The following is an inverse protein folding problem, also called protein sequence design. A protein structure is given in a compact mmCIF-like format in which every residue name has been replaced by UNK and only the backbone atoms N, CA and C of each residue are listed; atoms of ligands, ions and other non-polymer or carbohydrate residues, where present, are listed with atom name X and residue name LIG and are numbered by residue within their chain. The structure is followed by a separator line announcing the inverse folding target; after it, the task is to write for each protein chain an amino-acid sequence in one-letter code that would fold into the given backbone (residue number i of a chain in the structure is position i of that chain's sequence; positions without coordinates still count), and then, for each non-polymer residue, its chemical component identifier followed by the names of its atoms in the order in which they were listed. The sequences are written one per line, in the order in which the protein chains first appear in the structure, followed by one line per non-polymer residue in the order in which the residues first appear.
data_IF_616933645533
#
_entry.id   IF_616933645533
#
_cell.length_a   1.000
_cell.length_b   1.000
_cell.length_c   1.000
_cell.angle_alpha   90.00
_cell.angle_beta   90.00
_cell.angle_gamma   90.00
#
_symmetry.space_group_name_H-M   'P 1'
#
loop_
_entity.id
_entity.type
_entity.pdbx_description
1 polymer ?
#
# COMPACT_ATOMS: atom_id res chain seq x y z
N UNK A 1 18.47 -27.45 -17.89
CA UNK A 1 18.86 -26.30 -17.48
C UNK A 1 20.55 -25.72 -16.78
N UNK A 2 20.74 -24.67 -17.16
CA UNK A 2 22.20 -24.42 -17.23
C UNK A 2 22.58 -23.66 -15.94
N UNK A 3 23.39 -24.12 -15.29
CA UNK A 3 23.84 -23.74 -13.80
C UNK A 3 23.73 -21.90 -13.37
N UNK A 4 23.80 -21.09 -14.57
CA UNK A 4 23.62 -19.50 -13.99
C UNK A 4 22.03 -19.39 -14.38
N UNK A 5 21.53 -20.13 -14.80
CA UNK A 5 19.51 -19.87 -15.02
C UNK A 5 19.21 -20.57 -13.75
N UNK A 6 19.97 -21.40 -13.35
CA UNK A 6 19.41 -21.97 -11.83
C UNK A 6 19.56 -20.79 -10.47
N UNK A 7 20.86 -20.56 -10.53
CA UNK A 7 21.47 -18.80 -10.02
C UNK A 7 20.31 -17.77 -10.22
N UNK A 8 20.05 -17.39 -11.67
CA UNK A 8 19.28 -16.53 -11.50
C UNK A 8 18.12 -16.72 -10.63
N UNK A 9 17.12 -18.06 -11.19
CA UNK A 9 16.39 -18.66 -10.06
C UNK A 9 16.26 -18.93 -8.68
N UNK A 10 17.16 -19.32 -8.31
CA UNK A 10 17.85 -19.19 -6.59
C UNK A 10 17.66 -17.26 -6.02
N UNK A 11 18.24 -16.37 -6.85
CA UNK A 11 18.15 -15.30 -6.54
C UNK A 11 16.96 -14.63 -6.69
N UNK A 12 16.36 -14.91 -7.94
CA UNK A 12 14.71 -14.38 -7.60
C UNK A 12 13.72 -14.81 -6.52
N UNK A 13 14.08 -15.82 -6.04
CA UNK A 13 13.51 -17.09 -4.98
C UNK A 13 13.66 -16.19 -3.69
N UNK A 14 14.72 -15.67 -3.12
CA UNK A 14 15.38 -14.79 -2.12
C UNK A 14 15.29 -13.32 -2.42
N UNK A 15 15.07 -13.10 -3.45
CA UNK A 15 14.09 -11.47 -3.11
C UNK A 15 13.36 -11.47 -3.25
N UNK A 16 12.34 -12.23 -3.78
CA UNK A 16 10.45 -12.34 -3.23
C UNK A 16 10.57 -12.75 -1.83
N UNK A 17 11.03 -13.68 -1.53
CA UNK A 17 10.93 -13.82 0.07
C UNK A 17 11.14 -12.88 1.02
N UNK A 18 12.25 -11.99 0.81
CA UNK A 18 12.63 -11.10 1.32
C UNK A 18 11.11 -9.71 1.39
N UNK A 19 11.00 -9.23 -0.40
CA UNK A 19 9.97 -8.61 -0.29
C UNK A 19 8.64 -9.33 0.61
N UNK A 20 8.56 -10.49 0.72
CA UNK A 20 7.30 -11.05 0.72
C UNK A 20 7.44 -10.88 2.63
N UNK A 21 8.32 -11.05 3.37
CA UNK A 21 8.60 -10.87 4.66
C UNK A 21 8.18 -9.08 4.38
N UNK A 22 9.23 -8.58 4.23
CA UNK A 22 8.75 -6.81 4.14
C UNK A 22 7.56 -6.28 4.62
N UNK A 23 6.63 -6.95 3.43
CA UNK A 23 5.37 -6.61 3.58
C UNK A 23 4.23 -6.97 4.62
N UNK A 24 4.75 -8.31 5.05
CA UNK A 24 4.53 -8.95 5.66
C UNK A 24 4.53 -8.28 7.23
N UNK A 25 5.15 -7.76 7.75
CA UNK A 25 5.90 -6.80 8.72
C UNK A 25 5.28 -5.57 8.94
N UNK A 26 5.11 -5.13 7.60
CA UNK A 26 4.30 -3.65 7.63
C UNK A 26 3.12 -3.82 7.85
N UNK A 27 2.16 -5.03 7.37
CA UNK A 27 1.00 -4.99 7.52
C UNK A 27 0.56 -5.28 9.02
N UNK A 28 1.54 -6.30 9.48
CA UNK A 28 1.35 -6.63 10.79
C UNK A 28 1.28 -5.52 11.95
N UNK A 29 2.28 -4.74 11.75
CA UNK A 29 2.59 -3.58 12.32
C UNK A 29 1.49 -2.64 12.23
N UNK A 30 1.00 -2.49 10.97
CA UNK A 30 -0.75 -1.93 10.70
C UNK A 30 -1.80 -2.16 11.37
N UNK A 31 -1.84 -3.31 11.49
CA UNK A 31 -2.82 -3.99 12.47
C UNK A 31 -2.65 -3.88 13.47
N UNK A 32 -1.28 -3.69 13.79
CA UNK A 32 -1.12 -3.37 16.16
C UNK A 32 -1.74 -1.65 16.00
N UNK A 33 -1.67 -0.88 15.24
CA UNK A 33 -2.06 0.41 15.61
C UNK A 33 -3.92 0.63 15.75
N UNK A 34 -4.71 -0.89 15.33
CA UNK A 34 -5.90 -0.55 15.23
C UNK A 34 -6.45 0.79 14.92
N UNK A 35 -6.18 0.87 13.40
CA UNK A 35 -6.53 2.02 12.46
C UNK A 35 -7.95 1.91 12.30
N UNK A 36 -8.72 0.86 12.84
CA UNK A 36 -10.58 0.37 12.87
C UNK A 36 -11.17 1.46 13.73
N UNK A 37 -10.24 1.83 14.89
CA UNK A 37 -10.57 2.57 16.22
C UNK A 37 -10.57 4.24 16.01
N UNK A 38 -10.18 4.23 15.12
CA UNK A 38 -9.55 5.99 14.61
C UNK A 38 -10.95 6.53 14.36
N UNK A 39 -11.59 5.71 13.57
CA UNK A 39 -13.28 6.01 13.17
C UNK A 39 -14.86 5.79 14.52
N UNK A 40 -14.37 5.72 15.62
CA UNK A 40 -15.12 6.21 16.60
C UNK A 40 -16.11 7.09 16.84
N UNK A 41 -16.91 7.39 17.91
CA UNK A 41 -17.53 8.52 18.27
C UNK A 41 -16.66 9.00 19.23
N UNK A 42 -15.80 8.03 20.24
CA UNK A 42 -15.25 8.09 21.76
C UNK A 42 -13.74 8.81 20.80
N UNK A 43 -13.20 8.73 20.06
CA UNK A 43 -11.98 9.32 19.11
C UNK A 43 -12.14 10.72 18.68
N UNK A 44 -13.49 11.25 18.66
CA UNK A 44 -14.00 13.07 18.36
C UNK A 44 -14.33 13.65 19.36
N UNK A 45 -15.07 12.61 20.32
CA UNK A 45 -16.23 13.41 21.32
C UNK A 45 -15.07 13.37 22.56
N UNK A 46 -14.05 13.08 22.64
CA UNK A 46 -13.35 13.39 23.95
C UNK A 46 -11.82 14.00 23.46
N UNK A 47 -11.29 15.21 24.44
CA UNK A 47 -10.50 15.60 24.20
C UNK A 47 -8.77 14.49 24.11
N UNK A 48 -8.78 13.25 24.79
CA UNK A 48 -7.90 12.16 25.14
C UNK A 48 -8.67 11.13 23.51
N UNK A 49 -10.06 10.94 23.40
CA UNK A 49 -9.89 10.00 21.95
C UNK A 49 -8.76 10.93 20.87
N UNK A 50 -9.35 12.17 20.40
CA UNK A 50 -8.68 13.12 19.27
C UNK A 50 -7.12 12.75 19.91
N UNK A 51 -6.64 12.79 20.81
CA UNK A 51 -5.07 12.87 20.83
C UNK A 51 -4.93 11.55 20.98
N UNK A 52 -5.29 11.09 21.12
CA UNK A 52 -4.70 9.16 20.98
C UNK A 52 -5.15 8.71 19.54
N UNK A 53 -5.65 9.03 18.50
CA UNK A 53 -6.12 9.14 17.22
C UNK A 53 -5.22 9.66 16.53
N UNK A 54 -4.76 11.38 17.15
CA UNK A 54 -3.63 12.18 16.24
C UNK A 54 -2.44 11.58 16.56
N UNK A 55 -2.36 10.51 17.93
CA UNK A 55 -0.71 9.94 17.92
C UNK A 55 -0.62 8.33 17.54
N UNK A 56 -1.93 7.71 17.30
CA UNK A 56 -1.94 6.73 16.24
C UNK A 56 -1.35 7.23 14.97
N UNK A 57 -2.47 7.84 14.07
CA UNK A 57 -1.91 8.37 12.72
C UNK A 57 -0.05 8.53 12.62
N UNK A 58 0.38 9.55 13.87
CA UNK A 58 1.80 9.95 13.65
C UNK A 58 2.62 8.55 13.97
N UNK A 59 1.98 7.35 14.45
CA UNK A 59 2.85 5.94 14.47
C UNK A 59 2.60 5.60 13.12
N UNK A 60 1.63 5.74 12.48
CA UNK A 60 1.41 5.26 10.92
C UNK A 60 2.01 5.94 10.05
N UNK A 61 2.49 7.10 9.82
CA UNK A 61 3.37 7.70 9.40
C UNK A 61 4.54 7.54 9.24
N UNK A 62 4.91 7.45 10.79
CA UNK A 62 6.40 7.12 11.20
C UNK A 62 6.52 5.17 10.48
N UNK A 63 5.88 4.68 10.45
CA UNK A 63 6.26 3.33 10.12
C UNK A 63 5.78 3.28 8.73
N UNK A 64 4.83 4.09 7.94
CA UNK A 64 4.65 4.11 6.72
C UNK A 64 6.36 4.73 5.67
N UNK A 65 6.96 5.97 6.40
CA UNK A 65 8.67 6.24 6.03
C UNK A 65 9.18 5.18 6.01
N UNK A 66 9.37 4.67 6.90
CA UNK A 66 10.37 3.78 7.43
C UNK A 66 9.77 2.47 6.46
N UNK A 67 9.20 1.77 6.27
CA UNK A 67 8.43 0.77 4.83
C UNK A 67 8.79 1.52 3.91
N UNK A 68 8.42 2.06 3.43
CA UNK A 68 9.06 3.25 1.86
C UNK A 68 10.53 3.22 2.12
N UNK A 69 11.40 3.40 2.60
CA UNK A 69 12.75 3.78 3.02
C UNK A 69 13.22 2.72 2.72
N UNK A 70 12.99 1.40 3.41
CA UNK A 70 13.35 -0.15 3.35
C UNK A 70 13.14 -0.48 2.05
N UNK A 71 12.39 -0.06 1.23
CA UNK A 71 11.89 -0.69 -0.04
C UNK A 71 12.29 0.04 -1.04
N UNK A 72 12.91 1.30 -0.67
CA UNK A 72 13.45 2.12 -1.85
C UNK A 72 15.10 1.44 -1.73
N UNK A 73 15.76 0.91 -0.31
CA UNK A 73 16.67 0.58 -0.76
C UNK A 73 16.93 -0.56 -0.95
N UNK A 74 16.14 -1.69 -0.58
CA UNK A 74 15.50 -2.88 -1.08
C UNK A 74 15.94 -3.26 -2.48
N UNK A 75 14.80 -2.62 -3.28
CA UNK A 75 14.45 -2.11 -5.11
C UNK A 75 16.00 -2.34 -5.51
N UNK A 76 16.69 -0.97 -4.86
CA UNK A 76 17.81 -0.65 -5.71
C UNK A 76 18.76 -1.64 -5.50
N UNK A 77 19.33 -2.82 -4.19
CA UNK A 77 20.26 -3.41 -4.34
C UNK A 77 19.82 -5.06 -5.05
N UNK A 78 18.31 -4.65 -5.11
CA UNK A 78 18.00 -6.57 -5.52
C UNK A 78 18.51 -6.11 -7.23
N UNK A 79 17.90 -5.55 -7.83
CA UNK A 79 18.16 -4.92 -9.53
C UNK A 79 19.61 -4.75 -9.36
N UNK A 80 20.51 -4.53 -8.22
CA UNK A 80 22.07 -4.55 -9.13
C UNK A 80 22.10 -6.02 -8.85
N UNK A 81 21.63 -7.00 -7.53
CA UNK A 81 22.23 -8.37 -7.87
C UNK A 81 21.43 -8.95 -9.44
N UNK A 82 20.02 -8.93 -9.68
CA UNK A 82 19.34 -9.33 -10.47
C UNK A 82 20.08 -8.66 -11.97
N UNK A 83 20.55 -7.25 -12.41
CA UNK A 83 21.30 -7.39 -13.36
C UNK A 83 22.68 -7.66 -13.84
N UNK A 84 23.05 -8.07 -12.27
CA UNK A 84 24.53 -8.44 -12.40
C UNK A 84 24.39 -10.46 -12.59
N UNK A 85 23.66 -11.26 -12.16
CA UNK A 85 22.84 -12.38 -12.66
C UNK A 85 22.77 -12.54 -13.93
N UNK A 86 21.77 -11.38 -14.83
CA UNK A 86 21.29 -12.21 -16.11
C UNK A 86 22.41 -11.61 -17.30
N UNK A 87 23.79 -10.53 -16.50
CA UNK A 87 25.00 -10.44 -17.60
C UNK A 87 25.86 -11.81 -17.65
N UNK A 88 25.51 -12.54 -16.84
CA UNK A 88 25.96 -14.21 -16.73
C UNK A 88 25.35 -15.27 -17.90
N UNK A 89 24.33 -14.81 -18.38
CA UNK A 89 23.65 -15.69 -18.96
C UNK A 89 24.18 -15.60 -20.64
N UNK A 90 23.80 -16.51 -21.38
CA UNK A 90 24.47 -16.77 -22.67
C UNK A 90 23.01 -15.68 -23.26
N UNK A 91 24.01 -14.82 -24.03
CA UNK A 91 23.30 -13.59 -24.84
C UNK A 91 21.63 -13.60 -25.20
N UNK A 92 21.65 -14.47 -26.06
CA UNK A 92 20.05 -14.89 -26.56
C UNK A 92 19.39 -14.92 -25.24
N UNK A 93 19.56 -15.68 -23.86
CA UNK A 93 18.90 -15.59 -22.63
C UNK A 93 18.68 -14.31 -22.02
N UNK A 94 19.95 -13.50 -22.25
CA UNK A 94 19.91 -12.29 -21.55
C UNK A 94 19.09 -11.36 -21.94
N UNK A 95 19.34 -11.26 -22.90
CA UNK A 95 18.09 -9.99 -23.81
C UNK A 95 16.68 -10.28 -23.50
N UNK A 96 16.35 -12.08 -23.71
CA UNK A 96 15.08 -11.76 -22.96
C UNK A 96 15.04 -11.81 -22.10
N UNK A 97 15.45 -12.26 -20.82
CA UNK A 97 15.56 -11.87 -19.69
C UNK A 97 15.48 -10.55 -19.09
N UNK A 98 16.15 -9.31 -19.70
CA UNK A 98 16.12 -8.32 -19.60
C UNK A 98 15.10 -7.38 -19.99
N UNK A 99 14.10 -7.81 -21.29
CA UNK A 99 13.48 -7.10 -21.98
C UNK A 99 12.02 -7.54 -20.42
N UNK A 100 12.01 -9.07 -20.40
CA UNK A 100 10.60 -9.29 -19.45
C UNK A 100 10.74 -8.83 -18.04
N UNK A 101 11.88 -8.45 -17.33
CA UNK A 101 12.52 -8.19 -15.99
C UNK A 101 12.01 -6.58 -16.40
N UNK A 102 12.23 -5.82 -17.09
CA UNK A 102 11.99 -4.53 -17.15
C UNK A 102 10.45 -4.16 -17.33
N UNK A 103 9.87 -4.86 -18.26
CA UNK A 103 8.48 -4.44 -18.06
C UNK A 103 7.72 -4.65 -16.98
N UNK A 104 7.61 -5.94 -16.48
CA UNK A 104 7.53 -6.55 -14.90
C UNK A 104 7.90 -5.23 -13.75
N UNK A 105 8.96 -4.46 -13.86
CA UNK A 105 9.50 -4.10 -13.04
C UNK A 105 8.64 -2.62 -12.94
N UNK A 106 9.38 -2.43 -13.93
CA UNK A 106 7.98 -1.25 -14.26
C UNK A 106 6.77 -1.03 -13.52
N UNK A 107 6.25 -1.63 -14.25
CA UNK A 107 4.62 -2.38 -13.56
C UNK A 107 4.32 -2.57 -11.95
N UNK A 108 5.41 -2.95 -11.53
CA UNK A 108 5.48 -3.13 -10.28
C UNK A 108 5.71 -2.26 -9.46
N UNK A 109 7.30 -1.44 -9.64
CA UNK A 109 7.30 -0.34 -9.20
C UNK A 109 5.81 1.28 -9.31
N UNK A 110 5.78 1.09 -10.00
CA UNK A 110 4.63 2.56 -10.87
C UNK A 110 3.41 2.10 -9.66
N UNK A 111 3.35 0.69 -9.60
CA UNK A 111 1.79 0.28 -8.80
C UNK A 111 2.30 0.53 -6.96
N UNK A 112 3.43 0.16 -6.60
CA UNK A 112 3.89 0.24 -5.27
C UNK A 112 4.13 1.91 -5.23
N UNK A 113 4.43 2.45 -6.16
CA UNK A 113 4.67 4.02 -6.01
C UNK A 113 3.15 4.82 -5.62
N UNK A 114 2.66 4.61 -6.87
CA UNK A 114 1.18 4.69 -6.03
C UNK A 114 0.54 4.26 -5.00
N UNK A 115 0.64 3.09 -4.87
CA UNK A 115 0.11 2.66 -3.27
C UNK A 115 0.67 3.75 -2.16
N UNK A 116 1.88 3.65 -1.88
CA UNK A 116 2.70 4.94 -0.90
C UNK A 116 2.09 6.17 -0.94
N UNK A 117 1.52 6.95 -2.53
CA UNK A 117 1.04 8.17 -2.60
C UNK A 117 -0.07 8.31 -2.29
N UNK A 118 -1.00 7.03 -2.15
CA UNK A 118 -2.49 7.02 -1.93
C UNK A 118 -2.32 6.84 0.01
N UNK A 119 -1.83 6.00 0.40
CA UNK A 119 -1.00 6.19 2.08
C UNK A 119 -0.71 7.21 2.45
N UNK A 120 -0.14 7.89 1.88
CA UNK A 120 0.27 9.41 2.05
C UNK A 120 -0.73 10.59 2.42
N UNK A 121 -1.61 10.37 1.24
CA UNK A 121 -3.11 11.29 1.29
C UNK A 121 -3.73 11.02 2.25
N UNK A 122 -4.26 9.39 2.79
CA UNK A 122 -4.93 9.06 3.64
C UNK A 122 -4.53 9.37 4.81
N UNK A 123 -3.23 9.35 5.11
CA UNK A 123 -2.80 9.18 6.62
C UNK A 123 -3.13 11.22 6.71
N UNK A 124 -2.18 12.07 5.90
CA UNK A 124 -2.93 13.17 5.81
C UNK A 124 -4.59 13.83 5.68
N UNK A 125 -5.21 13.31 4.96
CA UNK A 125 -6.57 13.19 5.59
C UNK A 125 -6.80 13.47 7.29
N UNK A 126 -6.42 11.64 7.01
CA UNK A 126 -7.18 11.52 8.55
C UNK A 126 -6.72 12.47 9.60
N UNK A 127 -5.34 13.04 9.51
CA UNK A 127 -4.84 13.86 10.50
C UNK A 127 -5.25 15.35 10.01
N UNK A 128 -5.64 15.76 9.26
CA UNK A 128 -6.63 16.68 8.93
C UNK A 128 -7.86 16.92 9.91
N UNK A 129 -8.69 15.89 9.26
CA UNK A 129 -10.01 15.41 10.22
C UNK A 129 -9.68 15.79 12.44
N UNK A 130 -8.57 15.15 12.36
CA UNK A 130 -8.56 15.12 13.84
C UNK A 130 -8.33 16.10 14.43
N UNK A 131 -7.16 17.18 13.57
CA UNK A 131 -6.78 18.20 14.02
C UNK A 131 -8.37 19.68 13.48
N UNK A 132 -8.53 18.88 12.91
CA UNK A 132 -10.08 20.18 13.00
C UNK A 132 -11.09 19.81 14.42
N UNK A 133 -10.83 18.43 14.50
CA UNK A 133 -12.10 18.44 15.24
C UNK A 133 -11.47 18.90 16.82
N UNK A 134 -9.95 19.03 16.61
CA UNK A 134 -9.06 19.23 18.17
C UNK A 134 -9.01 21.02 18.32
N UNK A 135 -9.03 21.35 16.86
CA UNK A 135 -8.82 22.77 17.33
C UNK A 135 -10.19 23.89 17.34
N UNK A 136 -11.18 23.34 16.96
CA UNK A 136 -12.43 23.63 16.81
C UNK A 136 -13.10 22.95 17.24
N UNK A 137 -13.26 22.64 18.83
CA UNK A 137 -14.29 21.88 20.01
C UNK A 137 -15.23 22.45 20.15
N UNK A 138 -15.11 24.00 20.40
CA UNK A 138 -16.16 25.12 20.71
C UNK A 138 -17.16 25.10 19.84
N UNK A 139 -16.33 25.20 18.00
CA UNK A 139 -17.96 25.04 16.92
C UNK A 139 -18.12 23.63 17.02
N UNK A 140 -18.44 22.61 17.61
CA UNK A 140 -18.55 21.07 17.35
C UNK A 140 -19.20 20.85 18.50
N UNK A 141 -20.31 20.02 18.63
CA UNK A 141 -21.33 19.56 19.27
C UNK A 141 -21.32 17.87 18.80
N UNK A 142 -21.66 17.27 19.98
CA UNK A 142 -22.13 15.22 19.79
C UNK A 142 -23.47 15.64 20.05
N UNK A 143 -24.36 15.07 19.19
CA UNK A 143 -25.61 14.88 19.96
C UNK A 143 -26.34 13.33 19.33
N UNK A 144 -26.65 12.71 20.01
CA UNK A 144 -27.40 11.55 19.39
C UNK A 144 -26.73 10.47 18.73
N UNK A 145 -24.92 10.37 19.18
CA UNK A 145 -24.31 9.35 18.41
C UNK A 145 -23.72 10.24 17.13
N UNK A 146 -23.99 11.80 16.77
CA UNK A 146 -23.85 12.64 15.75
C UNK A 146 -22.45 13.67 16.10
N UNK A 147 -21.60 13.97 15.57
CA UNK A 147 -20.75 15.48 15.24
C UNK A 147 -21.64 15.89 14.45
N UNK A 148 -21.60 17.14 15.00
CA UNK A 148 -22.64 18.26 14.54
C UNK A 148 -21.53 19.63 14.61
N UNK A 149 -21.36 20.16 13.41
CA UNK A 149 -20.40 21.30 13.01
C UNK A 149 -21.35 22.25 13.26
N UNK A 150 -20.87 23.54 13.88
CA UNK A 150 -21.59 24.76 13.81
C UNK A 150 -20.86 26.29 12.75
N UNK A 151 -20.01 25.49 12.11
CA UNK A 151 -19.01 26.28 11.91
C UNK A 151 -19.10 25.73 9.66
N UNK A 152 -19.73 26.75 9.27
CA UNK A 152 -19.86 26.31 7.90
C UNK A 152 -18.14 25.84 6.98
N UNK A 153 -17.31 26.72 7.20
CA UNK A 153 -15.71 26.41 6.57
C UNK A 153 -15.33 25.12 7.91
N UNK A 154 -15.58 25.07 8.70
CA UNK A 154 -14.93 23.35 9.56
C UNK A 154 -15.57 22.88 8.95
N UNK A 155 -16.99 22.71 8.75
CA UNK A 155 -17.43 21.28 8.06
C UNK A 155 -16.69 21.14 7.03
N UNK A 156 -16.82 22.46 5.62
CA UNK A 156 -16.49 22.06 4.79
C UNK A 156 -14.99 21.57 4.51
N UNK A 157 -13.91 21.67 5.22
CA UNK A 157 -12.60 21.13 5.72
C UNK A 157 -12.93 19.89 5.60
N UNK A 158 -13.91 19.47 7.07
CA UNK A 158 -14.07 18.13 7.46
C UNK A 158 -14.30 17.39 6.16
N UNK A 159 -15.32 17.76 5.37
CA UNK A 159 -15.78 17.39 4.59
C UNK A 159 -14.78 16.68 3.52
N UNK A 160 -14.29 17.80 2.76
CA UNK A 160 -13.04 17.65 1.99
C UNK A 160 -12.21 16.46 2.32
N UNK A 161 -11.92 16.48 3.60
CA UNK A 161 -10.67 15.23 4.21
C UNK A 161 -11.46 13.80 4.35
N UNK A 162 -12.79 13.80 4.55
CA UNK A 162 -13.19 12.58 4.73
C UNK A 162 -13.40 12.41 3.28
N UNK A 163 -13.65 13.01 1.98
CA UNK A 163 -13.94 13.16 0.33
C UNK A 163 -12.43 11.84 -0.09
N UNK A 164 -11.28 12.37 0.22
CA UNK A 164 -9.96 12.31 0.17
C UNK A 164 -9.90 10.52 0.91
N UNK A 165 -10.36 10.22 1.95
CA UNK A 165 -10.59 8.71 2.26
C UNK A 165 -11.42 7.64 1.24
N UNK A 166 -12.90 8.17 0.84
CA UNK A 166 -13.46 7.96 0.48
C UNK A 166 -12.94 7.47 -1.06
N UNK A 167 -12.13 8.61 -1.62
CA UNK A 167 -11.82 8.50 -3.14
C UNK A 167 -10.78 7.27 -3.44
N UNK A 168 -9.46 7.24 -1.91
CA UNK A 168 -8.83 6.35 -1.65
C UNK A 168 -9.09 4.64 -1.73
N UNK A 169 -10.63 4.98 -0.67
CA UNK A 169 -11.26 3.65 -0.52
C UNK A 169 -11.76 2.67 -2.15
N UNK A 170 -12.53 3.73 -2.35
CA UNK A 170 -12.99 3.34 -3.65
C UNK A 170 -11.78 2.92 -5.15
N UNK A 171 -11.07 3.38 -4.94
CA UNK A 171 -9.64 3.45 -5.95
C UNK A 171 -8.86 2.03 -5.61
N UNK A 172 -8.95 1.65 -4.39
CA UNK A 172 -8.35 0.52 -3.37
C UNK A 172 -9.22 -0.66 -4.05
N UNK A 173 -11.01 -0.39 -3.71
CA UNK A 173 -11.91 -1.81 -3.64
C UNK A 173 -12.02 -1.74 -5.58
N UNK A 174 -11.66 -0.84 -6.24
CA UNK A 174 -11.38 -1.25 -7.70
C UNK A 174 -10.04 -1.81 -8.28
N UNK A 175 -9.17 -1.46 -7.98
CA UNK A 175 -7.83 -2.11 -8.09
C UNK A 175 -7.92 -3.87 -7.44
N UNK A 176 -8.65 -3.97 -6.15
CA UNK A 176 -8.69 -5.89 -5.59
C UNK A 176 -9.75 -6.21 -6.46
N UNK A 177 -10.75 -5.68 -6.88
CA UNK A 177 -11.96 -6.24 -7.98
C UNK A 177 -10.89 -6.32 -9.89
N UNK A 178 -10.16 -5.26 -10.08
CA UNK A 178 -9.35 -6.15 -11.54
C UNK A 178 -8.00 -6.90 -11.05
N UNK A 179 -7.12 -6.95 -9.60
CA UNK A 179 -6.38 -8.32 -9.53
C UNK A 179 -7.27 -9.30 -9.37
N UNK A 180 -8.61 -9.66 -8.80
CA UNK A 180 -9.11 -10.78 -8.81
C UNK A 180 -9.91 -11.36 -9.94
N UNK A 181 -10.09 -10.37 -10.40
CA UNK A 181 -10.38 -10.25 -12.38
C UNK A 181 -9.00 -10.94 -12.90
N UNK A 182 -7.98 -10.53 -12.75
CA UNK A 182 -6.85 -11.05 -13.59
C UNK A 182 -6.27 -12.29 -13.01
N UNK A 183 -6.39 -12.93 -11.83
CA UNK A 183 -6.15 -13.97 -10.92
C UNK A 183 -7.18 -15.11 -11.66
N UNK A 184 -8.64 -14.88 -11.43
CA UNK A 184 -9.30 -15.57 -12.00
C UNK A 184 -9.24 -15.90 -13.61
N UNK A 185 -8.69 -15.28 -14.33
CA UNK A 185 -8.31 -15.06 -15.84
C UNK A 185 -7.22 -16.06 -16.28
N UNK A 186 -6.32 -15.98 -15.15
CA UNK A 186 -4.75 -16.64 -15.04
C UNK A 186 -5.24 -18.29 -14.56
N UNK A 187 -6.30 -18.11 -13.96
CA UNK A 187 -6.59 -19.64 -13.00
C UNK A 187 -6.79 -20.51 -14.38
N UNK A 188 -8.17 -19.80 -14.80
CA UNK A 188 -9.13 -20.51 -16.23
C UNK A 188 -7.64 -20.63 -17.39
N UNK A 189 -7.04 -20.02 -17.54
CA UNK A 189 -5.62 -20.59 -18.34
C UNK A 189 -4.78 -21.73 -17.78
N UNK A 190 -4.82 -21.57 -16.66
CA UNK A 190 -3.84 -22.73 -16.64
C UNK A 190 -4.52 -24.37 -16.16
N UNK A 191 -5.63 -23.56 -15.80
CA UNK A 191 -6.65 -25.14 -16.09
C UNK A 191 -6.74 -25.55 -17.24
N UNK A 192 -6.99 -24.60 -18.37
CA UNK A 192 -6.88 -25.33 -19.84
C UNK A 192 -5.66 -26.01 -20.09
N UNK A 193 -4.68 -25.22 -19.55
CA UNK A 193 -3.05 -25.72 -20.52
C UNK A 193 -3.13 -27.43 -19.23
N UNK A 194 -3.45 -27.20 -18.09
CA UNK A 194 -3.85 -28.26 -16.97
C UNK A 194 -4.49 -29.65 -18.23
N UNK A 195 -5.14 -29.01 -18.75
CA UNK A 195 -6.25 -30.12 -18.91
C UNK A 195 -6.32 -31.01 -20.58
N UNK A 196 -5.04 -30.02 -21.14
CA UNK A 196 -4.23 -30.55 -22.46
C UNK A 196 -4.73 -29.32 -23.82
N UNK A 197 -5.71 -28.73 -23.42
CA UNK A 197 -5.83 -27.25 -24.11
C UNK A 197 -4.44 -26.73 -24.52
N UNK A 198 -4.02 -25.98 -25.72
CA UNK A 198 -3.36 -25.63 -26.58
C UNK A 198 -3.55 -24.26 -26.20
N UNK A 199 -2.74 -23.47 -25.88
CA UNK A 199 -2.89 -21.82 -25.65
C UNK A 199 -3.91 -20.99 -27.07
#
# INVERSE_FOLDING_TARGET
MHPTELQLIQLSKQIIGVAQQAAMAYEQAQAALRLDQLFTLESVETVDGTRRALETVAQLEALHRQHKQMYATFVTAAMEQLTSAIAVLPADKARAQEHGLADSLNKNLASQAEGYLNRERWIAAVREMFTIVNDNRDLISFANGQMVMHDNDVADRYDAAQQVIDDIHEYEVAQMKEKLAQATIAKAYLDEVERGGRP
#
